data_IF_894518591340
#
_entry.id   IF_894518591340
#
_cell.length_a   1.000
_cell.length_b   1.000
_cell.length_c   1.000
_cell.angle_alpha   90.00
_cell.angle_beta   90.00
_cell.angle_gamma   90.00
#
_symmetry.space_group_name_H-M   'P 1'
#
loop_
_entity.id
_entity.type
_entity.pdbx_description
1 polymer ?
#
# COMPACT_ATOMS: atom_id res chain seq x y z
N UNK A 1 -72.93 37.79 54.70
CA UNK A 1 -71.64 37.59 55.01
C UNK A 1 -70.73 37.77 53.79
N UNK A 2 -69.64 37.95 53.67
CA UNK A 2 -68.40 38.65 52.62
C UNK A 2 -68.18 37.24 51.41
N UNK A 3 -68.05 37.77 50.20
CA UNK A 3 -67.19 37.11 49.07
C UNK A 3 -66.97 35.87 49.21
N UNK A 4 -66.93 34.91 47.79
CA UNK A 4 -66.58 35.43 46.21
C UNK A 4 -66.54 34.63 45.66
N UNK A 5 -66.44 34.85 43.78
CA UNK A 5 -66.70 34.39 42.15
C UNK A 5 -66.18 33.07 42.24
N UNK A 6 -67.24 31.85 41.65
CA UNK A 6 -66.85 31.37 40.33
C UNK A 6 -65.45 30.76 39.98
N UNK A 7 -65.51 29.51 38.62
CA UNK A 7 -66.28 28.35 38.98
C UNK A 7 -65.28 27.22 38.46
N UNK A 8 -65.71 26.06 38.11
CA UNK A 8 -65.68 24.95 37.05
C UNK A 8 -64.37 25.04 36.76
N UNK A 9 -63.92 23.14 36.98
CA UNK A 9 -63.30 22.54 36.52
C UNK A 9 -64.15 21.08 35.50
N UNK A 10 -64.46 21.34 34.74
CA UNK A 10 -64.35 19.83 33.69
C UNK A 10 -63.14 19.43 33.24
N UNK A 11 -62.81 17.97 32.99
CA UNK A 11 -61.44 17.34 32.32
C UNK A 11 -61.73 17.35 30.77
N UNK A 12 -61.01 17.74 29.96
CA UNK A 12 -60.65 16.78 29.28
C UNK A 12 -59.76 16.18 28.56
N UNK A 13 -59.56 15.20 28.37
CA UNK A 13 -59.07 14.41 27.34
C UNK A 13 -57.32 14.50 26.68
N UNK A 14 -56.51 15.53 26.81
CA UNK A 14 -55.62 15.77 26.10
C UNK A 14 -53.79 15.54 26.59
N UNK A 15 -54.38 14.16 27.37
CA UNK A 15 -52.84 13.20 27.90
C UNK A 15 -52.42 12.63 27.23
N UNK A 16 -52.80 11.91 26.07
CA UNK A 16 -52.62 10.37 25.41
C UNK A 16 -52.13 11.11 23.87
N UNK A 17 -51.78 12.04 23.21
CA UNK A 17 -51.38 12.12 21.95
C UNK A 17 -49.81 12.50 22.34
N UNK A 18 -49.50 12.99 23.09
CA UNK A 18 -47.95 13.51 23.18
C UNK A 18 -47.02 12.31 23.69
N UNK A 19 -47.53 11.50 24.15
CA UNK A 19 -46.23 9.79 24.26
C UNK A 19 -46.01 9.32 22.89
N UNK A 20 -46.81 9.27 22.01
CA UNK A 20 -46.64 8.54 20.36
C UNK A 20 -45.88 9.13 19.46
N UNK A 21 -45.72 10.80 19.59
CA UNK A 21 -45.01 11.74 18.84
C UNK A 21 -43.42 12.21 19.28
N UNK A 22 -43.22 11.04 20.23
CA UNK A 22 -41.46 11.48 21.05
C UNK A 22 -40.57 10.16 20.82
N UNK A 23 -41.39 9.76 19.58
CA UNK A 23 -40.41 8.53 19.52
C UNK A 23 -40.47 8.17 18.12
N UNK A 24 -40.79 9.13 16.78
CA UNK A 24 -40.45 8.92 15.55
C UNK A 24 -39.40 10.44 15.05
N UNK A 25 -38.62 10.21 16.22
CA UNK A 25 -36.87 11.22 15.69
C UNK A 25 -36.22 10.66 16.07
N UNK A 26 -35.80 9.31 15.67
CA UNK A 26 -34.37 8.49 15.61
C UNK A 26 -34.95 9.17 14.12
N UNK A 27 -33.69 10.46 13.93
CA UNK A 27 -32.82 10.79 12.55
C UNK A 27 -31.99 9.62 12.10
N UNK A 28 -32.60 8.26 11.71
CA UNK A 28 -31.84 7.60 11.09
C UNK A 28 -30.38 8.43 10.47
N UNK A 29 -29.64 8.41 10.94
CA UNK A 29 -28.86 9.14 10.26
C UNK A 29 -28.33 8.69 8.62
N UNK A 30 -28.28 8.89 7.87
CA UNK A 30 -28.27 8.56 6.56
C UNK A 30 -26.75 7.56 6.42
N UNK A 31 -26.69 5.71 6.20
CA UNK A 31 -25.59 5.33 6.37
C UNK A 31 -24.45 6.17 5.49
N UNK A 32 -23.39 6.22 5.72
CA UNK A 32 -22.53 6.59 4.63
C UNK A 32 -22.52 6.12 3.57
N UNK A 33 -22.30 7.54 2.82
CA UNK A 33 -22.65 7.65 1.35
C UNK A 33 -21.43 6.77 0.83
N UNK A 34 -21.68 5.70 0.04
CA UNK A 34 -20.09 4.82 -0.62
C UNK A 34 -19.83 5.34 -2.09
N UNK A 35 -18.72 5.51 -2.17
CA UNK A 35 -17.94 6.09 -3.71
C UNK A 35 -17.36 4.66 -4.10
N UNK A 36 -17.85 4.37 -5.51
CA UNK A 36 -17.31 3.37 -6.35
C UNK A 36 -15.57 4.13 -7.19
N UNK A 37 -14.85 3.30 -6.89
CA UNK A 37 -13.57 3.89 -7.17
C UNK A 37 -13.37 2.89 -8.12
N UNK A 38 -13.05 2.79 -9.55
CA UNK A 38 -12.64 1.61 -10.67
C UNK A 38 -11.48 2.06 -11.05
N UNK A 39 -10.77 1.28 -10.98
CA UNK A 39 -9.28 1.14 -11.88
C UNK A 39 -9.52 0.81 -13.45
N UNK A 40 -9.23 1.74 -14.43
CA UNK A 40 -9.46 1.44 -15.69
C UNK A 40 -7.90 1.77 -16.46
N UNK A 41 -6.61 1.87 -15.73
CA UNK A 41 -5.49 2.37 -16.18
C UNK A 41 -4.70 0.82 -16.41
N UNK A 42 -3.86 1.07 -16.46
CA UNK A 42 -2.85 -0.56 -16.95
C UNK A 42 -1.75 -0.23 -15.75
N UNK A 43 -1.70 0.05 -14.36
CA UNK A 43 -1.24 0.30 -13.17
C UNK A 43 -2.09 -0.09 -12.23
N UNK A 44 -1.35 -0.61 -11.01
CA UNK A 44 -1.73 -0.85 -9.78
C UNK A 44 -2.20 0.56 -9.47
N UNK A 45 -3.21 0.82 -8.64
CA UNK A 45 -3.64 1.84 -7.81
C UNK A 45 -3.67 1.28 -5.96
N UNK A 46 -2.99 1.83 -5.76
CA UNK A 46 -2.65 1.40 -4.14
C UNK A 46 -3.08 2.16 -2.81
N UNK A 47 -2.91 3.49 -3.00
CA UNK A 47 -3.73 4.22 -1.98
C UNK A 47 -4.69 5.58 -3.13
N UNK A 48 -5.41 5.70 -2.09
CA UNK A 48 -6.07 7.41 -2.42
C UNK A 48 -6.43 7.77 -0.89
N UNK A 49 -5.66 9.77 -1.21
CA UNK A 49 -6.45 10.43 -0.37
C UNK A 49 -7.23 11.43 -0.67
N UNK A 50 -7.71 11.65 0.11
CA UNK A 50 -8.83 12.97 0.22
C UNK A 50 -8.68 13.97 1.11
N UNK A 51 -8.13 15.23 0.76
CA UNK A 51 -7.73 16.42 1.37
C UNK A 51 -8.95 17.65 1.92
N UNK A 52 -9.39 17.88 2.62
CA UNK A 52 -10.65 18.41 2.74
C UNK A 52 -10.37 19.81 4.26
N UNK A 53 -10.36 20.76 3.87
CA UNK A 53 -10.39 22.08 4.58
C UNK A 53 -9.13 21.73 5.83
N UNK A 54 -7.70 21.25 5.73
CA UNK A 54 -6.82 20.97 6.34
C UNK A 54 -6.41 19.14 6.98
N UNK A 55 -7.53 18.60 6.53
CA UNK A 55 -8.13 16.88 7.66
C UNK A 55 -8.17 16.42 6.07
N UNK A 56 -6.99 15.16 6.36
CA UNK A 56 -7.05 14.12 5.16
C UNK A 56 -7.31 12.89 5.68
N UNK A 57 -8.19 12.11 4.77
CA UNK A 57 -8.33 11.08 4.55
C UNK A 57 -7.93 9.83 4.03
N UNK A 58 -7.82 8.98 4.35
CA UNK A 58 -7.04 7.78 3.45
C UNK A 58 -7.82 6.59 2.94
N UNK A 59 -7.36 6.02 1.80
CA UNK A 59 -8.36 4.55 1.49
C UNK A 59 -7.50 4.11 0.81
N UNK A 60 -6.80 2.67 1.55
CA UNK A 60 -6.33 1.86 0.53
C UNK A 60 -6.94 1.32 -0.52
N UNK A 61 -6.12 0.82 -1.64
CA UNK A 61 -7.11 0.20 -2.73
C UNK A 61 -6.57 -1.05 -3.45
N UNK A 62 -5.49 -1.13 -3.03
CA UNK A 62 -4.45 -2.59 -3.48
C UNK A 62 -5.15 -3.06 -4.97
N UNK A 63 -5.81 -1.89 -6.03
CA UNK A 63 -6.38 -2.87 -6.67
C UNK A 63 -5.44 -2.71 -8.10
N UNK A 64 -5.15 -4.21 -8.77
CA UNK A 64 -4.49 -4.01 -9.90
C UNK A 64 -5.68 -3.69 -10.87
N UNK A 65 -4.73 -3.69 -12.50
CA UNK A 65 -5.76 -3.00 -13.89
C UNK A 65 -7.53 -3.84 -13.65
N UNK A 66 -8.36 -2.92 -13.85
CA UNK A 66 -9.72 -3.19 -14.03
C UNK A 66 -10.50 -3.57 -12.62
N UNK A 67 -9.97 -3.08 -11.22
CA UNK A 67 -9.92 -3.52 -9.74
C UNK A 67 -11.31 -2.58 -9.63
N UNK A 68 -12.17 -2.60 -9.25
CA UNK A 68 -12.96 -1.70 -8.32
C UNK A 68 -12.71 -2.43 -6.81
N UNK A 69 -13.19 -0.93 -6.13
CA UNK A 69 -13.37 -1.15 -4.65
C UNK A 69 -14.23 0.31 -4.13
N UNK A 70 -15.19 0.11 -3.01
CA UNK A 70 -16.11 1.55 -2.53
C UNK A 70 -15.93 1.54 -1.53
N UNK A 71 -15.05 3.39 -1.14
CA UNK A 71 -14.57 3.75 -0.27
C UNK A 71 -15.92 5.09 0.26
N UNK A 72 -15.99 5.43 1.64
CA UNK A 72 -16.89 6.37 2.19
C UNK A 72 -16.60 7.77 1.47
N UNK A 73 -17.51 7.94 1.05
CA UNK A 73 -17.59 9.42 0.53
C UNK A 73 -17.25 10.39 1.50
N UNK A 74 -16.25 11.30 1.34
CA UNK A 74 -16.31 12.54 2.09
C UNK A 74 -17.70 13.24 2.01
N UNK A 75 -18.88 13.71 1.11
CA UNK A 75 -19.36 14.58 0.98
C UNK A 75 -19.58 15.59 0.25
N UNK A 76 -18.23 16.30 0.28
CA UNK A 76 -17.99 17.31 -0.14
C UNK A 76 -17.21 17.48 -1.32
N UNK A 77 -16.30 18.88 -1.50
CA UNK A 77 -15.49 18.97 -2.96
C UNK A 77 -14.18 18.34 -2.10
N UNK A 78 -13.25 17.81 -2.72
CA UNK A 78 -11.45 17.60 -1.86
C UNK A 78 -10.46 17.72 -3.16
N UNK A 79 -9.41 18.00 -2.06
CA UNK A 79 -8.19 17.79 -3.73
C UNK A 79 -8.03 16.15 -3.16
N UNK A 80 -7.84 15.12 -4.08
CA UNK A 80 -7.59 13.57 -4.19
C UNK A 80 -6.16 13.51 -4.68
N UNK A 81 -5.44 12.73 -3.91
CA UNK A 81 -3.99 12.32 -4.26
C UNK A 81 -4.47 10.50 -4.52
N UNK A 82 -3.58 10.33 -5.50
CA UNK A 82 -3.84 8.99 -5.82
C UNK A 82 -2.32 8.25 -6.25
N UNK A 83 -2.25 7.33 -5.79
CA UNK A 83 -0.97 6.80 -5.67
C UNK A 83 -0.58 5.22 -6.79
N UNK A 84 0.14 5.14 -7.57
CA UNK A 84 -0.09 4.55 -8.43
C UNK A 84 1.44 3.74 -8.25
N UNK A 85 2.43 3.40 -6.94
CA UNK A 85 3.39 2.67 -7.13
C UNK A 85 4.76 3.02 -7.41
N UNK A 86 4.32 4.35 -8.58
CA UNK A 86 5.53 4.94 -9.63
C UNK A 86 5.12 5.93 -9.76
N UNK A 87 4.04 7.03 -9.34
CA UNK A 87 3.76 8.11 -9.39
C UNK A 87 2.23 8.24 -8.47
N UNK A 88 2.82 9.97 -8.36
CA UNK A 88 1.48 10.73 -7.58
C UNK A 88 0.62 11.11 -8.80
N UNK A 89 -0.33 11.24 -8.49
CA UNK A 89 -1.43 11.47 -9.40
C UNK A 89 -2.61 12.84 -8.31
N UNK A 90 -2.27 14.07 -8.77
CA UNK A 90 -3.12 14.98 -8.25
C UNK A 90 -4.00 15.42 -8.61
N UNK A 91 -5.64 15.63 -8.28
CA UNK A 91 -6.99 16.18 -9.15
C UNK A 91 -7.06 17.10 -7.67
N UNK A 92 -7.03 18.61 -8.07
CA UNK A 92 -7.68 19.65 -7.30
C UNK A 92 -9.31 19.70 -7.71
N UNK A 93 -10.22 20.30 -6.24
CA UNK A 93 -11.34 20.85 -6.59
C UNK A 93 -12.69 19.85 -6.84
N UNK A 94 -12.09 18.48 -6.80
CA UNK A 94 -13.14 17.29 -7.19
C UNK A 94 -14.61 17.26 -6.63
N UNK A 95 -15.62 17.49 -6.91
CA UNK A 95 -17.07 17.56 -5.75
C UNK A 95 -17.16 16.20 -5.71
N UNK A 96 -16.58 15.18 -5.06
CA UNK A 96 -17.00 13.81 -4.73
C UNK A 96 -18.11 14.05 -4.13
N UNK A 97 -18.52 14.72 -3.11
CA UNK A 97 -19.66 14.73 -2.44
C UNK A 97 -21.41 14.57 -3.80
N UNK A 98 -20.78 14.66 -4.84
CA UNK A 98 -22.25 14.84 -5.93
C UNK A 98 -22.25 13.62 -7.14
N UNK A 99 -20.62 12.72 -6.72
CA UNK A 99 -20.33 11.55 -6.76
C UNK A 99 -20.81 10.14 -6.73
N UNK A 100 -21.25 9.40 -7.64
CA UNK A 100 -21.49 8.26 -7.17
C UNK A 100 -20.10 6.91 -7.70
N UNK A 101 -19.41 7.54 -8.54
CA UNK A 101 -17.99 6.43 -9.12
C UNK A 101 -17.35 7.75 -9.12
N UNK A 102 -15.86 7.15 -9.26
CA UNK A 102 -14.89 7.81 -9.89
C UNK A 102 -13.78 6.55 -10.51
N UNK A 103 -13.30 6.66 -11.79
CA UNK A 103 -12.92 5.30 -12.63
C UNK A 103 -11.56 6.56 -13.09
N UNK A 104 -10.45 6.18 -12.57
CA UNK A 104 -9.30 6.41 -12.90
C UNK A 104 -8.83 5.55 -14.39
N UNK A 105 -8.38 6.28 -15.45
CA UNK A 105 -8.11 5.51 -16.79
C UNK A 105 -8.90 5.91 -17.59
N UNK A 106 -8.97 5.25 -18.75
CA UNK A 106 -7.83 4.39 -19.69
C UNK A 106 -6.73 4.92 -19.91
N UNK A 107 -6.76 6.39 -20.26
CA UNK A 107 -5.82 7.41 -20.68
C UNK A 107 -4.99 7.89 -19.14
N UNK A 108 -3.68 7.71 -19.52
CA UNK A 108 -3.22 7.96 -18.19
C UNK A 108 -3.54 9.22 -17.22
N UNK A 109 -2.81 10.32 -17.10
CA UNK A 109 -3.56 11.16 -15.96
C UNK A 109 -5.05 11.56 -15.58
N UNK A 110 -5.76 10.42 -16.12
CA UNK A 110 -7.47 11.12 -16.30
C UNK A 110 -8.00 10.19 -15.26
N UNK A 111 -9.53 10.80 -14.64
CA UNK A 111 -10.52 11.18 -14.11
C UNK A 111 -11.30 10.71 -14.56
N UNK A 112 -12.79 10.29 -14.41
CA UNK A 112 -14.03 10.25 -14.70
C UNK A 112 -14.87 10.10 -13.91
N UNK A 113 -15.21 11.34 -13.27
CA UNK A 113 -16.59 11.07 -11.96
C UNK A 113 -18.05 10.91 -12.27
N UNK A 114 -18.13 10.20 -12.32
CA UNK A 114 -19.97 9.81 -12.56
C UNK A 114 -20.65 10.14 -11.41
N UNK A 115 -22.02 10.95 -11.23
CA UNK A 115 -22.54 11.41 -10.25
C UNK A 115 -24.35 10.80 -10.00
N UNK A 116 -24.60 10.53 -8.95
CA UNK A 116 -25.95 9.70 -9.04
C UNK A 116 -26.80 10.08 -10.05
N UNK A 117 -27.10 11.20 -10.94
CA UNK A 117 -27.96 11.04 -11.48
C UNK A 117 -27.34 10.89 -12.99
N UNK A 118 -26.25 10.46 -13.20
CA UNK A 118 -25.66 10.27 -14.71
C UNK A 118 -25.02 11.11 -14.98
N UNK A 119 -25.18 12.25 -14.58
CA UNK A 119 -23.54 12.81 -15.50
C UNK A 119 -22.19 12.55 -15.27
N UNK A 120 -21.69 12.57 -15.95
CA UNK A 120 -20.10 12.74 -16.14
C UNK A 120 -19.30 13.74 -16.39
N UNK A 121 -18.35 14.14 -15.51
CA UNK A 121 -17.11 14.83 -15.70
C UNK A 121 -15.96 14.54 -15.54
N UNK A 122 -14.74 14.86 -16.49
CA UNK A 122 -13.56 14.56 -16.76
C UNK A 122 -13.00 15.27 -15.87
N UNK A 123 -11.57 14.88 -15.02
CA UNK A 123 -10.60 15.50 -14.24
C UNK A 123 -9.52 15.01 -14.59
N UNK A 124 -7.88 16.29 -15.58
CA UNK A 124 -7.09 15.73 -15.75
C UNK A 124 -6.19 15.50 -14.45
N UNK A 125 -5.22 15.03 -14.14
CA UNK A 125 -4.25 14.78 -12.77
C UNK A 125 -3.02 15.88 -12.95
N UNK A 126 -2.25 16.42 -12.54
CA UNK A 126 -1.14 17.00 -11.95
C UNK A 126 -0.20 15.67 -11.51
N UNK A 127 0.66 15.00 -12.53
CA UNK A 127 2.00 13.91 -11.80
C UNK A 127 3.20 14.50 -11.68
N UNK A 128 3.42 13.73 -10.38
CA UNK A 128 4.84 13.59 -9.84
C UNK A 128 5.10 12.18 -9.70
N UNK A 129 6.06 11.93 -10.75
CA UNK A 129 6.88 10.70 -10.81
C UNK A 129 7.54 10.62 -9.41
N UNK A 130 7.38 9.06 -9.17
CA UNK A 130 8.45 8.90 -7.52
C UNK A 130 9.34 7.95 -8.00
N UNK A 131 9.66 7.59 -9.79
CA UNK A 131 10.61 7.36 -10.09
C UNK A 131 11.59 8.70 -10.84
N UNK A 132 12.66 8.99 -10.08
CA UNK A 132 12.98 10.14 -11.27
C UNK A 132 13.54 9.65 -12.34
N UNK A 133 14.07 10.63 -13.68
CA UNK A 133 14.01 9.93 -15.20
C UNK A 133 15.50 9.16 -15.16
N UNK A 134 15.56 8.24 -15.79
CA UNK A 134 17.21 7.54 -16.42
C UNK A 134 18.11 8.07 -15.97
N UNK A 135 18.44 8.96 -16.67
CA UNK A 135 19.38 9.84 -16.58
C UNK A 135 19.71 10.83 -14.90
N UNK A 136 18.86 10.98 -14.30
CA UNK A 136 18.75 11.51 -12.53
C UNK A 136 19.90 10.20 -11.89
N UNK A 137 20.69 10.87 -11.13
CA UNK A 137 21.29 9.85 -9.86
C UNK A 137 20.27 10.01 -9.36
N UNK A 138 20.28 8.65 -8.87
CA UNK A 138 19.61 8.57 -7.14
C UNK A 138 19.88 9.65 -6.20
N UNK A 139 19.08 10.20 -5.85
CA UNK A 139 19.12 11.34 -4.74
C UNK A 139 20.41 10.91 -3.74
N UNK A 140 20.25 9.64 -3.52
CA UNK A 140 21.35 8.69 -2.61
C UNK A 140 21.17 7.39 -3.11
N UNK A 141 22.32 6.37 -2.92
CA UNK A 141 22.56 5.05 -3.16
C UNK A 141 22.79 4.27 -1.46
N UNK A 142 22.28 3.43 -2.02
CA UNK A 142 22.63 1.80 -0.38
C UNK A 142 23.03 0.73 -1.21
N UNK A 143 24.65 0.41 -0.79
CA UNK A 143 25.08 -0.71 -1.28
C UNK A 143 24.57 -2.16 -0.75
N UNK A 144 24.00 -1.76 0.41
CA UNK A 144 23.48 -3.43 0.70
C UNK A 144 22.24 -2.46 2.27
N UNK A 145 20.98 -3.50 2.46
CA UNK A 145 20.23 -2.89 3.62
C UNK A 145 20.39 -3.97 4.45
N UNK A 146 20.46 -3.51 5.73
CA UNK A 146 20.93 -4.40 7.31
C UNK A 146 19.82 -4.60 7.95
N UNK A 147 19.48 -5.25 8.41
CA UNK A 147 18.75 -5.40 9.76
C UNK A 147 18.90 -4.09 10.79
N UNK A 148 18.29 -4.03 11.48
CA UNK A 148 18.17 -2.50 12.67
C UNK A 148 18.57 -1.69 11.99
N UNK A 149 18.71 -1.04 10.60
CA UNK A 149 18.97 0.56 9.91
C UNK A 149 17.77 1.56 10.35
N UNK A 150 18.62 2.63 10.84
CA UNK A 150 17.95 3.57 11.01
C UNK A 150 17.18 4.27 9.40
N UNK A 151 15.84 5.07 9.78
CA UNK A 151 15.26 6.19 8.62
C UNK A 151 16.42 6.93 8.36
N UNK A 152 17.23 7.47 9.57
CA UNK A 152 18.21 8.69 8.84
C UNK A 152 19.09 7.86 7.90
N UNK A 153 19.48 6.61 7.83
CA UNK A 153 20.80 6.06 7.18
C UNK A 153 19.97 5.42 6.21
N UNK A 154 18.94 5.06 6.01
CA UNK A 154 18.14 5.36 4.46
C UNK A 154 18.33 6.91 4.15
N UNK A 155 18.54 6.80 2.96
CA UNK A 155 18.50 7.96 2.33
C UNK A 155 17.27 8.81 2.29
N UNK A 156 15.99 8.78 3.14
CA UNK A 156 14.87 9.12 3.09
C UNK A 156 14.96 10.83 3.84
N UNK A 157 16.02 11.50 4.40
CA UNK A 157 16.22 12.54 4.93
C UNK A 157 16.80 13.91 4.00
N UNK A 158 16.41 13.62 2.64
CA UNK A 158 16.77 15.15 1.34
C UNK A 158 15.79 15.80 1.68
N UNK A 159 14.24 15.26 1.88
CA UNK A 159 13.53 16.18 1.69
C UNK A 159 13.07 16.37 3.16
N UNK A 160 12.20 17.81 3.14
CA UNK A 160 11.72 18.62 4.43
C UNK A 160 10.44 17.77 4.63
N UNK A 161 9.72 17.81 3.79
CA UNK A 161 8.22 17.36 4.25
C UNK A 161 7.61 16.07 2.87
N UNK A 162 8.45 15.09 3.18
CA UNK A 162 8.26 13.73 2.01
C UNK A 162 6.41 13.59 2.01
N UNK A 163 6.05 12.80 0.90
CA UNK A 163 5.11 12.55 0.83
C UNK A 163 4.57 11.22 1.69
N UNK A 164 3.52 10.99 2.19
CA UNK A 164 3.22 9.49 3.45
C UNK A 164 2.12 9.01 2.26
N UNK A 165 2.05 7.54 2.95
CA UNK A 165 0.88 6.89 2.72
C UNK A 165 -0.12 6.80 3.46
N UNK A 166 -0.97 5.94 3.61
CA UNK A 166 -1.73 5.67 4.62
C UNK A 166 -1.39 5.23 6.06
N UNK A 167 -0.14 4.37 5.58
CA UNK A 167 0.44 3.37 6.81
C UNK A 167 2.05 4.01 7.24
N UNK A 168 1.82 5.76 6.82
CA UNK A 168 2.63 6.51 7.58
C UNK A 168 4.51 6.40 6.52
N UNK A 169 3.93 5.65 5.61
CA UNK A 169 5.27 5.16 4.91
C UNK A 169 5.86 6.62 4.03
N UNK A 170 7.00 6.79 4.50
CA UNK A 170 7.93 7.61 3.19
C UNK A 170 8.05 7.05 1.99
N UNK A 171 7.60 8.49 1.50
CA UNK A 171 7.32 7.94 -0.25
C UNK A 171 8.82 8.70 -0.31
N UNK A 172 9.28 7.95 -1.31
CA UNK A 172 11.09 9.27 -1.87
C UNK A 172 11.10 8.08 -3.19
N UNK A 173 12.45 8.30 -3.38
CA UNK A 173 13.37 7.80 -4.76
C UNK A 173 14.44 7.41 -3.96
N UNK A 174 15.01 5.94 -4.38
CA UNK A 174 16.38 5.76 -4.24
C UNK A 174 17.30 4.42 -5.31
N UNK A 175 18.30 4.91 -4.80
CA UNK A 175 19.63 3.93 -5.31
C UNK A 175 20.12 2.57 -4.76
N UNK A 176 19.51 1.69 -5.56
CA UNK A 176 20.17 0.02 -4.80
C UNK A 176 20.32 -0.01 -6.15
N UNK A 177 20.98 -1.24 -5.88
CA UNK A 177 21.49 -2.04 -7.42
C UNK A 177 21.95 -1.47 -8.71
N UNK A 178 22.45 -0.42 -8.54
CA UNK A 178 22.69 0.26 -9.52
C UNK A 178 21.73 0.48 -10.26
N UNK A 179 20.66 0.60 -10.05
CA UNK A 179 19.08 1.09 -10.16
C UNK A 179 18.19 2.41 -9.49
N UNK A 180 17.67 3.36 -9.92
CA UNK A 180 16.75 4.36 -9.27
C UNK A 180 14.95 3.38 -8.77
N UNK A 181 14.73 3.38 -7.67
CA UNK A 181 13.32 3.04 -7.01
C UNK A 181 13.02 3.97 -6.26
N UNK A 182 11.43 3.52 -6.59
CA UNK A 182 10.25 4.47 -5.88
C UNK A 182 10.35 3.71 -4.87
N UNK A 183 10.55 4.13 -3.90
CA UNK A 183 10.65 3.72 -2.50
C UNK A 183 9.37 3.97 -1.35
N UNK A 184 8.99 2.65 -0.43
CA UNK A 184 8.09 3.04 0.33
C UNK A 184 9.00 2.87 1.78
N UNK A 185 9.26 3.53 2.65
CA UNK A 185 10.10 3.18 3.86
C UNK A 185 9.06 3.24 5.20
N UNK A 186 8.95 2.39 5.33
CA UNK A 186 8.04 2.03 6.66
C UNK A 186 8.48 2.49 8.03
N UNK A 187 8.17 3.07 8.36
CA UNK A 187 8.95 3.43 9.99
C UNK A 187 8.28 2.16 10.65
N UNK A 188 9.29 2.17 11.78
CA UNK A 188 9.01 1.41 13.30
C UNK A 188 7.71 2.04 13.84
N UNK A 189 6.66 1.29 13.93
CA UNK A 189 5.55 1.29 14.72
C UNK A 189 5.52 2.00 16.26
N UNK A 190 5.44 2.50 17.17
CA UNK A 190 5.61 2.89 18.67
C UNK A 190 4.39 1.79 18.45
N UNK A 191 4.56 0.85 19.72
CA UNK A 191 3.17 0.20 20.41
C UNK A 191 2.01 0.98 21.01
N UNK A 192 1.11 1.04 20.66
CA UNK A 192 0.12 1.84 21.48
C UNK A 192 -0.31 1.27 22.95
N UNK A 193 0.63 1.66 23.99
CA UNK A 193 0.12 1.68 25.07
C UNK A 193 0.15 0.55 26.05
N UNK A 194 0.44 -0.80 25.63
CA UNK A 194 0.48 -1.77 25.90
C UNK A 194 1.35 -2.86 25.72
N UNK A 195 2.81 -3.33 26.09
CA UNK A 195 3.93 -3.81 25.73
C UNK A 195 3.48 -5.30 25.15
N UNK A 196 3.61 -6.48 24.44
CA UNK A 196 3.54 -7.02 23.50
C UNK A 196 4.92 -7.59 22.30
N UNK A 197 6.54 -7.70 23.74
CA UNK A 197 7.14 -8.79 23.25
C UNK A 197 8.16 -8.30 22.23
N UNK A 198 7.88 -7.51 21.60
CA UNK A 198 8.90 -6.64 20.42
C UNK A 198 9.29 -5.32 21.57
N UNK A 199 10.85 -5.22 21.58
CA UNK A 199 11.83 -4.18 22.33
C UNK A 199 11.36 -3.17 22.38
N UNK A 200 11.40 -2.20 23.40
CA UNK A 200 11.07 -0.74 23.38
C UNK A 200 11.73 0.19 22.00
N UNK A 201 11.30 0.93 21.48
CA UNK A 201 11.99 2.46 21.25
C UNK A 201 12.77 2.59 19.94
N UNK A 202 12.58 2.70 19.06
CA UNK A 202 12.72 3.33 17.85
C UNK A 202 11.90 3.69 16.56
N UNK A 203 11.05 5.27 17.01
CA UNK A 203 10.32 5.16 15.47
C UNK A 203 11.45 5.90 14.60
N UNK A 204 12.72 6.04 14.39
CA UNK A 204 13.78 6.08 13.43
C UNK A 204 14.00 5.07 12.85
N UNK A 205 13.66 3.38 13.17
CA UNK A 205 14.08 2.24 13.01
C UNK A 205 13.33 2.09 11.27
N UNK A 206 14.14 1.64 10.69
CA UNK A 206 13.59 0.81 8.92
C UNK A 206 12.80 -0.52 9.30
N UNK A 207 11.48 -0.43 9.52
CA UNK A 207 10.95 -1.48 9.63
C UNK A 207 10.72 -2.51 8.58
N UNK A 208 10.09 -2.17 7.73
CA UNK A 208 9.78 -2.75 6.22
C UNK A 208 10.28 -1.41 5.42
N UNK A 209 10.76 -2.09 4.00
CA UNK A 209 11.16 -1.53 3.09
C UNK A 209 10.99 -2.11 1.04
N UNK A 210 9.37 -1.42 0.82
CA UNK A 210 9.48 -1.75 -0.57
C UNK A 210 10.36 -1.07 -1.89
N UNK A 211 10.39 -1.22 -2.85
CA UNK A 211 10.91 -0.50 -4.00
C UNK A 211 9.86 -1.32 -5.18
N UNK A 212 9.76 -0.12 -6.06
CA UNK A 212 8.55 -0.33 -6.89
C UNK A 212 9.36 -0.01 -8.60
N UNK A 213 9.51 -0.72 -9.20
CA UNK A 213 9.86 -0.36 -10.88
C UNK A 213 9.29 -0.94 -11.49
N UNK A 214 8.85 -0.64 -13.05
CA UNK A 214 8.25 -1.08 -14.11
C UNK A 214 9.28 -2.48 -14.41
N UNK A 215 8.38 -3.78 -14.62
CA UNK A 215 8.76 -5.00 -14.86
C UNK A 215 9.24 -5.46 -16.35
N UNK A 216 10.42 -5.20 -16.44
CA UNK A 216 10.86 -5.54 -18.01
C UNK A 216 11.92 -6.73 -17.13
N UNK A 217 12.49 -7.37 -18.50
CA UNK A 217 13.28 -8.66 -18.19
C UNK A 217 14.95 -7.64 -17.88
N UNK A 218 15.04 -6.82 -18.04
CA UNK A 218 16.46 -6.52 -18.20
C UNK A 218 16.63 -6.17 -16.93
N UNK A 219 15.93 -5.21 -15.98
CA UNK A 219 15.88 -4.53 -14.66
C UNK A 219 15.59 -6.09 -13.53
N UNK A 220 14.78 -7.09 -14.16
CA UNK A 220 14.74 -7.95 -13.50
C UNK A 220 16.38 -8.68 -13.10
N UNK A 221 16.71 -9.22 -14.44
CA UNK A 221 18.05 -9.72 -14.55
C UNK A 221 19.37 -8.69 -13.90
N UNK A 222 19.00 -8.00 -13.80
CA UNK A 222 20.00 -6.86 -13.00
C UNK A 222 19.90 -6.94 -11.59
N UNK A 223 18.46 -6.74 -11.10
CA UNK A 223 18.49 -7.33 -10.01
C UNK A 223 18.67 -8.20 -9.19
N UNK A 224 18.13 -9.75 -10.10
CA UNK A 224 19.19 -10.85 -9.60
C UNK A 224 20.52 -10.96 -9.32
N UNK A 225 21.10 -10.60 -10.67
CA UNK A 225 22.87 -10.75 -10.95
C UNK A 225 22.82 -10.07 -9.33
N UNK A 226 22.69 -8.94 -9.46
CA UNK A 226 23.31 -7.59 -7.82
C UNK A 226 23.32 -8.63 -6.46
N UNK A 227 21.77 -9.25 -6.37
CA UNK A 227 21.43 -10.24 -4.65
C UNK A 227 22.39 -11.19 -5.29
N UNK A 228 22.70 -12.11 -6.25
CA UNK A 228 23.50 -13.38 -6.35
C UNK A 228 25.13 -12.74 -5.59
N UNK A 229 25.28 -11.64 -6.46
CA UNK A 229 26.78 -10.94 -6.28
C UNK A 229 27.08 -10.87 -4.55
N UNK A 230 25.92 -10.30 -4.35
CA UNK A 230 25.91 -9.94 -2.61
C UNK A 230 25.53 -10.91 -1.93
N UNK A 231 25.96 -12.62 -2.45
CA UNK A 231 25.70 -13.52 -1.98
C UNK A 231 24.12 -14.41 -1.60
N UNK A 232 23.29 -13.31 -2.57
CA UNK A 232 22.16 -14.20 -1.99
C UNK A 232 21.87 -15.39 -2.87
N UNK A 233 20.76 -16.16 -2.35
CA UNK A 233 20.43 -17.44 -3.43
C UNK A 233 18.92 -17.79 -3.35
N UNK A 234 18.42 -17.92 -4.65
CA UNK A 234 16.45 -18.50 -4.15
C UNK A 234 16.26 -19.34 -3.19
N UNK A 235 15.61 -19.05 -2.37
CA UNK A 235 15.27 -19.54 -1.60
C UNK A 235 13.67 -20.56 -1.70
N UNK A 236 12.54 -20.08 -2.10
CA UNK A 236 11.36 -20.10 -2.82
C UNK A 236 11.08 -19.19 -3.80
N UNK A 237 10.47 -19.84 -4.81
CA UNK A 237 9.82 -18.85 -5.65
C UNK A 237 7.82 -19.65 -5.93
N UNK A 238 6.66 -18.79 -5.46
CA UNK A 238 5.53 -18.84 -6.48
C UNK A 238 5.28 -18.94 -7.58
N UNK A 239 4.62 -19.50 -8.22
CA UNK A 239 4.12 -19.19 -9.74
C UNK A 239 2.77 -20.00 -10.03
N UNK A 240 1.95 -19.25 -10.91
CA UNK A 240 0.66 -19.76 -11.44
C UNK A 240 1.15 -21.57 -11.88
N UNK A 241 0.52 -22.21 -10.58
CA UNK A 241 0.79 -23.59 -11.11
C UNK A 241 1.61 -24.22 -10.20
N UNK A 242 2.66 -23.65 -9.87
CA UNK A 242 3.92 -23.93 -9.82
C UNK A 242 5.05 -23.38 -8.23
N UNK A 243 5.42 -24.34 -6.98
CA UNK A 243 5.67 -24.17 -6.12
C UNK A 243 7.10 -24.99 -6.09
N UNK A 244 8.18 -23.87 -5.37
CA UNK A 244 9.66 -24.67 -5.53
C UNK A 244 10.02 -23.80 -4.70
N UNK A 245 10.45 -24.83 -3.73
CA UNK A 245 11.26 -24.89 -2.42
C UNK A 245 12.85 -25.54 -3.11
N UNK A 246 13.69 -24.29 -3.50
CA UNK A 246 14.95 -24.53 -3.63
C UNK A 246 15.70 -25.03 -2.74
N UNK A 247 15.93 -25.16 -1.47
CA UNK A 247 16.17 -26.49 -0.51
C UNK A 247 16.22 -27.67 -0.19
N UNK A 248 14.36 -27.97 -0.59
CA UNK A 248 13.85 -29.47 -1.01
C UNK A 248 14.64 -29.77 -2.37
N UNK A 249 14.76 -29.47 -3.46
CA UNK A 249 15.83 -29.99 -4.55
C UNK A 249 16.79 -30.91 -4.45
N UNK A 250 16.56 -31.97 -4.66
CA UNK A 250 17.71 -32.91 -4.51
C UNK A 250 18.79 -33.29 -5.73
N UNK A 251 20.04 -32.67 -4.81
CA UNK A 251 20.90 -32.75 -6.06
C UNK A 251 21.29 -31.62 -7.26
N UNK A 252 20.85 -30.88 -6.51
CA UNK A 252 20.96 -29.32 -7.28
C UNK A 252 21.88 -28.77 -6.98
N UNK A 253 22.71 -27.70 -7.38
CA UNK A 253 23.88 -26.91 -7.05
C UNK A 253 23.07 -25.33 -7.26
N UNK A 254 23.95 -24.35 -6.61
CA UNK A 254 23.80 -22.84 -6.46
C UNK A 254 23.33 -22.15 -8.21
N UNK A 255 24.09 -22.65 -8.90
CA UNK A 255 24.09 -22.29 -10.55
C UNK A 255 23.01 -22.75 -11.00
N UNK A 256 22.53 -24.05 -10.71
CA UNK A 256 21.50 -24.76 -11.26
C UNK A 256 20.15 -24.25 -10.78
N UNK A 257 20.30 -24.22 -9.59
CA UNK A 257 19.08 -23.20 -8.84
C UNK A 257 18.93 -21.89 -9.79
N UNK A 258 19.85 -21.48 -10.05
CA UNK A 258 19.75 -19.96 -10.83
C UNK A 258 18.95 -20.04 -12.00
N UNK A 259 19.72 -21.16 -12.81
CA UNK A 259 19.32 -21.23 -14.08
C UNK A 259 17.61 -21.70 -14.40
N UNK A 260 17.13 -22.90 -13.32
CA UNK A 260 15.76 -23.38 -13.15
C UNK A 260 15.20 -22.35 -13.16
N UNK A 261 14.80 -20.80 -12.24
CA UNK A 261 14.40 -20.35 -11.67
C UNK A 261 14.43 -18.84 -13.27
N UNK A 262 15.25 -18.88 -13.67
CA UNK A 262 15.32 -18.11 -14.77
C UNK A 262 14.58 -18.54 -16.23
N UNK A 263 14.90 -19.94 -16.19
CA UNK A 263 13.38 -20.28 -17.25
C UNK A 263 12.46 -20.24 -16.81
N UNK A 264 12.39 -20.71 -15.70
CA UNK A 264 10.56 -20.70 -15.06
C UNK A 264 10.17 -19.50 -15.09
N UNK A 265 10.99 -18.16 -14.71
CA UNK A 265 10.90 -16.43 -15.09
C UNK A 265 10.30 -16.30 -16.51
N UNK A 266 11.07 -17.05 -17.33
CA UNK A 266 11.10 -16.67 -18.70
C UNK A 266 9.91 -16.75 -19.32
N UNK A 267 9.85 -18.25 -19.09
CA UNK A 267 8.41 -18.78 -19.24
C UNK A 267 6.98 -17.69 -18.90
N UNK A 268 6.93 -17.49 -17.60
CA UNK A 268 6.32 -16.92 -16.86
C UNK A 268 6.15 -15.37 -17.18
N UNK A 269 7.21 -14.48 -17.91
CA UNK A 269 6.98 -13.48 -18.09
C UNK A 269 6.23 -13.49 -19.58
N UNK A 270 6.85 -14.31 -20.54
CA UNK A 270 5.92 -14.51 -21.53
C UNK A 270 4.99 -14.57 -21.67
N UNK A 271 3.56 -15.22 -20.54
CA UNK A 271 2.56 -15.60 -20.79
C UNK A 271 1.87 -14.40 -20.41
N UNK A 272 2.39 -13.61 -19.44
CA UNK A 272 1.89 -12.14 -19.24
C UNK A 272 1.01 -11.91 -18.25
N UNK A 273 0.12 -13.52 -17.42
CA UNK A 273 -0.56 -13.55 -17.17
C UNK A 273 -0.28 -14.30 -15.28
N UNK A 274 -1.23 -13.57 -14.37
CA UNK A 274 -1.23 -13.88 -12.87
C UNK A 274 0.27 -13.00 -12.41
N UNK A 275 0.47 -13.75 -11.07
CA UNK A 275 1.65 -12.65 -9.90
C UNK A 275 2.56 -13.95 -9.59
N UNK A 276 3.79 -13.54 -9.78
CA UNK A 276 5.16 -14.68 -9.31
C UNK A 276 5.47 -14.18 -7.91
N UNK A 277 5.92 -14.80 -6.46
CA UNK A 277 6.55 -14.40 -5.56
C UNK A 277 8.07 -15.17 -5.73
N UNK A 278 9.09 -14.70 -5.28
CA UNK A 278 10.35 -14.93 -5.28
C UNK A 278 11.16 -14.90 -4.38
N UNK A 279 11.56 -15.34 -2.97
CA UNK A 279 11.85 -15.15 -1.82
C UNK A 279 13.52 -15.34 -2.24
N UNK A 280 14.39 -14.27 -1.54
CA UNK A 280 15.51 -14.84 -1.49
C UNK A 280 16.07 -14.59 -0.33
N UNK A 281 17.16 -15.51 0.58
CA UNK A 281 18.06 -14.95 1.71
C UNK A 281 19.41 -15.53 1.41
N UNK A 282 19.76 -15.29 2.35
CA UNK A 282 22.10 -15.10 2.15
C UNK A 282 22.09 -16.50 2.05
N UNK A 283 22.87 -16.95 1.35
CA UNK A 283 22.81 -18.80 1.06
C UNK A 283 23.21 -19.40 2.01
N UNK A 284 23.85 -18.58 3.24
CA UNK A 284 24.88 -19.17 4.00
C UNK A 284 23.93 -19.50 5.44
N UNK A 285 22.77 -19.18 5.03
CA UNK A 285 21.56 -19.03 6.27
C UNK A 285 20.49 -20.18 5.62
N UNK A 286 20.45 -20.25 4.29
CA UNK A 286 19.37 -21.17 3.93
C UNK A 286 18.83 -22.39 4.74
N UNK A 287 20.19 -23.02 4.88
CA UNK A 287 20.03 -24.65 5.88
C UNK A 287 19.64 -24.19 7.02
N UNK A 288 19.65 -23.27 7.65
CA UNK A 288 19.20 -22.81 8.76
C UNK A 288 17.51 -22.40 9.15
N UNK A 289 17.16 -21.80 7.77
CA UNK A 289 15.90 -21.31 7.89
C UNK A 289 14.58 -22.40 6.93
N UNK A 290 14.93 -23.59 6.42
CA UNK A 290 14.49 -24.69 6.19
C UNK A 290 13.94 -25.46 7.65
N UNK A 291 15.01 -25.39 8.81
CA UNK A 291 14.68 -25.67 9.89
C UNK A 291 14.29 -25.18 11.30
N UNK A 292 13.52 -23.94 11.12
CA UNK A 292 13.69 -22.86 12.11
C UNK A 292 12.07 -21.97 11.82
N UNK A 293 11.75 -22.25 12.50
CA UNK A 293 10.16 -21.55 13.07
C UNK A 293 10.92 -19.41 12.98
N UNK A 294 11.79 -19.64 13.44
CA UNK A 294 12.27 -17.92 13.63
C UNK A 294 14.35 -17.90 13.37
N UNK A 295 14.48 -16.77 12.80
CA UNK A 295 15.70 -16.48 12.70
C UNK A 295 16.31 -16.47 13.87
N UNK A 296 17.41 -17.48 14.17
CA UNK A 296 18.50 -17.12 15.39
C UNK A 296 19.45 -16.43 15.36
N UNK A 297 19.72 -15.44 13.68
CA UNK A 297 20.65 -14.51 13.91
C UNK A 297 19.75 -13.76 12.87
N UNK A 298 20.53 -12.62 12.85
CA UNK A 298 19.95 -11.37 11.78
C UNK A 298 20.41 -11.75 10.51
N UNK A 299 18.80 -11.80 9.97
CA UNK A 299 18.37 -11.91 8.54
C UNK A 299 17.68 -11.06 7.96
N UNK A 300 18.08 -10.74 6.16
CA UNK A 300 17.45 -9.83 5.70
C UNK A 300 17.13 -11.02 4.57
N UNK A 301 15.55 -11.05 4.64
CA UNK A 301 15.00 -11.41 3.09
C UNK A 301 14.34 -10.39 1.95
N UNK A 302 14.62 -10.98 0.63
CA UNK A 302 14.12 -10.27 -0.07
C UNK A 302 12.74 -10.87 -0.75
N UNK A 303 12.32 -10.45 -1.21
CA UNK A 303 10.59 -10.88 -1.86
C UNK A 303 10.25 -10.09 -2.81
N UNK A 304 10.54 -11.07 -4.02
CA UNK A 304 10.24 -10.27 -5.23
C UNK A 304 8.74 -10.57 -5.83
N UNK A 305 7.90 -9.54 -5.93
CA UNK A 305 6.73 -9.52 -6.60
C UNK A 305 6.48 -9.13 -8.16
N UNK A 306 6.41 -10.38 -9.33
CA UNK A 306 6.36 -9.93 -10.39
C UNK A 306 4.70 -10.13 -10.97
N UNK A 307 4.45 -8.68 -11.43
CA UNK A 307 3.41 -8.67 -11.79
C UNK A 307 2.81 -8.28 -13.46
N UNK A 308 3.07 -9.28 -14.03
CA UNK A 308 2.88 -8.45 -15.60
C UNK A 308 1.81 -8.19 -16.21
N UNK A 309 0.61 -8.12 -15.57
CA UNK A 309 -1.00 -7.07 -15.83
C UNK A 309 -0.34 -6.25 -15.78
N UNK A 310 -0.14 -5.13 -14.58
CA UNK A 310 0.60 -3.79 -13.87
C UNK A 310 1.89 -3.84 -14.42
N UNK A 311 2.55 -4.49 -15.15
CA UNK A 311 3.92 -3.99 -15.49
C UNK A 311 4.81 -3.83 -14.20
N UNK A 312 4.27 -4.47 -13.24
CA UNK A 312 5.00 -3.84 -12.20
C UNK A 312 6.15 -4.97 -11.53
N UNK A 313 7.10 -4.41 -10.36
CA UNK A 313 8.40 -5.10 -10.20
C UNK A 313 8.41 -4.55 -8.89
N UNK A 314 8.15 -5.53 -7.60
CA UNK A 314 7.65 -5.29 -6.13
C UNK A 314 9.03 -5.92 -5.49
N UNK A 315 9.76 -5.23 -4.50
CA UNK A 315 10.97 -5.81 -4.34
C UNK A 315 10.63 -5.54 -2.37
N UNK A 316 10.42 -6.09 -1.98
CA UNK A 316 10.37 -6.23 -0.32
C UNK A 316 11.19 -6.88 0.34
N UNK A 317 11.97 -5.85 1.46
CA UNK A 317 12.61 -6.14 1.86
C UNK A 317 12.58 -5.99 3.16
N UNK A 318 12.46 -7.61 4.05
CA UNK A 318 12.38 -7.28 5.67
C UNK A 318 13.50 -8.10 6.09
N UNK A 319 13.65 -7.04 7.56
CA UNK A 319 14.88 -7.45 8.38
C UNK A 319 14.64 -7.97 9.29
N UNK A 320 15.15 -9.17 9.75
CA UNK A 320 14.74 -9.52 11.12
C UNK A 320 15.90 -9.48 12.16
N UNK A 321 15.92 -9.27 13.29
CA UNK A 321 16.81 -9.60 14.42
C UNK A 321 17.10 -10.69 15.03
N UNK A 322 18.09 -11.11 15.32
CA UNK A 322 18.13 -12.32 16.31
C UNK A 322 17.21 -11.87 17.90
N UNK A 323 16.36 -13.03 17.75
CA UNK A 323 15.74 -12.82 19.05
C UNK A 323 14.21 -12.55 18.80
N UNK A 324 14.45 -11.75 17.70
CA UNK A 324 12.58 -11.27 17.62
C UNK A 324 11.41 -11.42 17.59
N UNK A 325 11.10 -13.19 17.42
CA UNK A 325 10.41 -14.36 17.18
C UNK A 325 10.13 -15.20 18.34
N UNK A 326 10.95 -15.29 19.47
CA UNK A 326 10.77 -16.04 20.64
C UNK A 326 9.99 -15.04 21.63
N UNK A 327 9.04 -16.16 21.51
CA UNK A 327 7.69 -16.21 22.88
C UNK A 327 7.09 -17.68 23.02
#
# INVERSE_FOLDING_TARGET
MTFSNYPQRSLPCFFICFIFLLWAGHSLAAGPQLLAIANKTEEDLLNISLQRKGVTQFARLDMAPGGSDEIENPGETADLRLDTGLALWTFSAVPVGQAASLAFGPRPDQMTLTTSKGGSRQFSARMQSLLPDENSGPVCMLDQFRPGMSMKDVCALLDKSPPHDDNDAVLTSLGFAGMVWAARLLPGQAENGTASTARPGNPDRLEHMELRRKLDAATLNKLLETLYAQGYAPWQAELPGLDMDFVELPRTDAAQHRQMLRQVLDYFLAAGQGEATIMLAPAAMLPNLADADTPRQDVQLFTLTLRPTSKNLVVDVAAYQAGEGGR
#
